data_IF_711613883340
#
_entry.id   IF_711613883340
#
_cell.length_a   1.000
_cell.length_b   1.000
_cell.length_c   1.000
_cell.angle_alpha   90.00
_cell.angle_beta   90.00
_cell.angle_gamma   90.00
#
_symmetry.space_group_name_H-M   'P 1'
#
loop_
_entity.id
_entity.type
_entity.pdbx_description
1 polymer ?
#
# COMPACT_ATOMS: atom_id res chain seq x y z
N UNK A 1 19.75 -19.18 22.52
CA UNK A 1 18.70 -18.25 21.91
C UNK A 1 18.71 -16.53 22.30
N UNK A 2 19.44 -15.44 21.58
CA UNK A 2 19.17 -14.33 21.80
C UNK A 2 17.78 -14.06 21.33
N UNK A 3 17.25 -12.85 22.02
CA UNK A 3 15.54 -12.11 21.55
C UNK A 3 16.80 -11.15 20.74
N UNK A 4 16.64 -10.65 19.64
CA UNK A 4 16.54 -8.71 19.15
C UNK A 4 15.68 -8.38 18.06
N UNK A 5 15.47 -7.05 19.08
CA UNK A 5 14.37 -6.31 17.72
C UNK A 5 15.00 -5.10 16.89
N UNK A 6 14.57 -4.88 15.74
CA UNK A 6 15.14 -4.04 15.18
C UNK A 6 14.16 -3.04 14.27
N UNK A 7 14.44 -1.62 14.36
CA UNK A 7 13.40 -1.12 13.46
C UNK A 7 14.14 -0.49 12.27
N UNK A 8 13.69 -0.51 11.48
CA UNK A 8 14.06 -0.39 9.87
C UNK A 8 12.86 0.76 8.99
N UNK A 9 13.49 2.24 9.02
CA UNK A 9 12.58 2.89 8.16
C UNK A 9 12.53 4.46 8.57
N UNK A 10 12.77 5.43 7.51
CA UNK A 10 12.99 6.38 7.95
C UNK A 10 11.97 7.25 9.20
N UNK A 11 12.94 7.97 10.01
CA UNK A 11 12.48 9.40 10.60
C UNK A 11 12.05 10.54 9.78
N UNK A 12 10.77 11.01 9.84
CA UNK A 12 10.00 11.78 8.91
C UNK A 12 9.71 13.04 9.62
N UNK A 13 10.95 14.06 10.15
CA UNK A 13 9.93 14.75 11.15
C UNK A 13 8.93 15.97 10.66
N UNK A 14 8.55 15.81 9.53
CA UNK A 14 8.06 16.71 8.67
C UNK A 14 6.31 16.29 9.28
N UNK A 15 6.18 14.98 9.52
CA UNK A 15 4.77 14.41 9.85
C UNK A 15 4.94 14.63 11.17
N UNK A 16 3.41 14.99 11.54
CA UNK A 16 3.12 15.42 13.04
C UNK A 16 3.06 14.05 14.27
N UNK A 17 2.90 12.58 13.18
CA UNK A 17 2.87 11.56 14.58
C UNK A 17 4.10 10.68 13.88
N UNK A 18 5.30 11.33 13.95
CA UNK A 18 6.59 10.98 13.85
C UNK A 18 7.25 11.02 14.86
N UNK A 19 7.65 9.51 15.22
CA UNK A 19 9.01 9.58 16.65
C UNK A 19 10.12 10.15 16.15
N UNK A 20 10.59 11.64 17.47
CA UNK A 20 11.60 11.99 16.79
C UNK A 20 12.63 10.91 17.02
N UNK A 21 13.97 11.37 16.42
CA UNK A 21 15.02 10.53 16.33
C UNK A 21 15.66 10.44 17.57
N UNK A 22 16.06 10.96 18.73
CA UNK A 22 16.53 11.19 19.62
C UNK A 22 15.56 10.24 21.24
N UNK A 23 14.34 9.98 20.26
CA UNK A 23 13.21 9.05 21.05
C UNK A 23 14.00 7.83 20.86
N UNK A 24 14.40 7.47 19.57
CA UNK A 24 14.60 6.14 19.08
C UNK A 24 16.19 5.89 19.35
N UNK A 25 16.94 6.88 19.61
CA UNK A 25 17.96 7.01 20.17
C UNK A 25 18.45 6.07 21.12
N UNK A 26 17.76 7.42 22.25
CA UNK A 26 17.16 6.26 23.49
C UNK A 26 16.83 4.70 23.73
N UNK A 27 16.17 4.69 22.77
CA UNK A 27 15.48 3.47 22.90
C UNK A 27 16.94 2.33 22.54
N UNK A 28 17.46 2.98 21.38
CA UNK A 28 18.71 1.98 21.00
C UNK A 28 20.31 2.30 22.28
N UNK A 29 20.36 3.14 23.21
CA UNK A 29 21.23 3.25 24.17
C UNK A 29 20.51 2.26 25.17
N UNK A 30 19.06 1.99 25.55
CA UNK A 30 18.55 1.64 26.81
C UNK A 30 18.89 0.18 26.13
N UNK A 31 19.17 -0.50 24.82
CA UNK A 31 19.12 -1.87 24.59
C UNK A 31 18.05 -2.39 24.34
N UNK A 32 17.27 -1.95 23.72
CA UNK A 32 15.46 -2.27 23.65
C UNK A 32 15.66 -2.41 22.39
N UNK A 33 16.31 -1.95 21.34
CA UNK A 33 16.59 -1.87 20.19
C UNK A 33 17.86 -1.93 19.24
N UNK A 34 17.77 -2.22 17.89
CA UNK A 34 18.45 -1.61 17.22
C UNK A 34 18.04 -0.77 15.92
N UNK A 35 18.56 0.30 15.44
CA UNK A 35 17.83 1.37 14.57
C UNK A 35 18.76 1.30 13.23
N UNK A 36 17.97 0.82 12.38
CA UNK A 36 19.18 0.76 11.08
C UNK A 36 18.86 1.58 10.39
N UNK A 37 17.89 2.63 10.49
CA UNK A 37 17.74 3.63 9.66
C UNK A 37 16.84 3.19 7.81
N UNK A 38 17.39 4.23 7.27
CA UNK A 38 16.34 3.95 5.79
C UNK A 38 17.18 3.09 5.53
N UNK A 39 16.62 2.39 4.55
CA UNK A 39 17.17 1.11 3.34
C UNK A 39 16.97 1.12 1.95
N UNK A 40 17.54 1.23 1.35
CA UNK A 40 17.01 0.93 -0.35
C UNK A 40 16.65 -0.54 -0.54
N UNK A 41 17.49 -1.10 -0.06
CA UNK A 41 16.94 -3.16 -0.45
C UNK A 41 16.99 -3.50 0.96
N UNK A 42 15.86 -4.05 1.16
CA UNK A 42 15.19 -4.35 2.65
C UNK A 42 15.20 -5.88 2.28
N UNK A 43 15.83 -6.56 1.47
CA UNK A 43 15.68 -8.04 1.22
C UNK A 43 17.23 -8.51 1.92
N UNK A 44 17.73 -7.99 1.72
CA UNK A 44 18.74 -9.32 3.04
C UNK A 44 18.30 -8.60 5.14
N UNK A 45 17.48 -7.48 4.96
CA UNK A 45 17.03 -7.12 6.35
C UNK A 45 15.98 -8.45 6.82
N UNK A 46 14.67 -8.43 5.59
CA UNK A 46 14.25 -9.21 5.95
C UNK A 46 14.85 -10.83 6.00
N UNK A 47 15.62 -11.41 5.21
CA UNK A 47 16.06 -12.37 5.07
C UNK A 47 16.86 -13.42 6.92
N UNK A 48 17.54 -11.75 6.96
CA UNK A 48 18.13 -12.14 8.12
C UNK A 48 17.46 -12.03 9.52
N UNK A 49 16.10 -11.72 9.33
CA UNK A 49 14.80 -11.48 10.19
C UNK A 49 14.41 -13.19 10.53
N UNK A 50 14.07 -13.49 11.61
CA UNK A 50 13.32 -14.83 12.21
C UNK A 50 11.64 -14.46 11.71
N UNK A 51 11.12 -13.18 11.95
CA UNK A 51 9.74 -12.66 11.99
C UNK A 51 9.83 -11.12 11.39
N UNK A 52 9.19 -10.68 10.91
CA UNK A 52 8.75 -9.63 10.39
C UNK A 52 7.37 -9.03 11.43
N UNK A 53 7.47 -7.49 11.75
CA UNK A 53 6.43 -7.12 12.70
C UNK A 53 6.01 -5.68 11.94
N UNK A 54 4.47 -5.90 12.04
CA UNK A 54 3.64 -4.37 11.77
C UNK A 54 2.51 -4.50 12.31
N UNK A 55 2.23 -3.61 13.85
CA UNK A 55 1.55 -3.80 14.54
C UNK A 55 0.90 -2.39 14.53
N UNK A 56 0.47 -2.24 13.02
CA UNK A 56 0.17 -0.84 12.24
C UNK A 56 -1.58 -0.44 13.05
N UNK A 57 -1.80 0.27 12.94
CA UNK A 57 -3.09 1.13 13.25
C UNK A 57 -4.18 1.02 12.17
N UNK A 58 -3.52 1.50 11.07
CA UNK A 58 -4.23 1.35 9.50
C UNK A 58 -3.25 1.15 8.42
N UNK A 59 -3.68 0.35 7.89
CA UNK A 59 -3.28 0.06 6.80
C UNK A 59 -3.97 0.13 5.29
N UNK A 60 -3.39 0.09 4.05
CA UNK A 60 -3.93 -0.75 2.90
C UNK A 60 -3.36 -2.04 2.86
N UNK A 61 -2.91 -3.34 2.21
CA UNK A 61 -2.43 -4.38 2.04
C UNK A 61 -0.84 -4.06 2.24
N UNK A 62 -0.39 -4.13 3.46
CA UNK A 62 0.74 -3.65 3.16
C UNK A 62 2.24 -4.61 2.28
N UNK A 63 2.30 -3.40 1.95
CA UNK A 63 3.57 -4.02 0.69
C UNK A 63 4.93 -4.89 1.17
N UNK A 64 5.24 -4.55 2.97
CA UNK A 64 6.56 -4.76 3.46
C UNK A 64 5.74 -6.05 4.34
N UNK A 65 4.76 -6.43 4.45
CA UNK A 65 4.10 -7.83 4.97
C UNK A 65 4.47 -8.98 3.85
N UNK A 66 3.27 -8.10 2.43
CA UNK A 66 3.75 -9.06 0.95
C UNK A 66 5.21 -9.79 1.00
N UNK A 67 5.98 -8.38 0.97
CA UNK A 67 7.86 -8.69 1.18
C UNK A 67 8.44 -10.15 1.71
N UNK A 68 7.72 -9.31 2.52
CA UNK A 68 7.96 -10.66 4.10
C UNK A 68 7.86 -12.02 3.68
N UNK A 69 6.76 -12.12 3.84
CA UNK A 69 5.92 -13.44 3.28
C UNK A 69 6.36 -14.30 2.17
N UNK A 70 6.92 -13.47 0.63
CA UNK A 70 7.36 -13.67 -0.10
C UNK A 70 8.97 -14.08 0.12
N UNK A 71 9.41 -13.70 1.05
CA UNK A 71 10.71 -13.77 1.37
C UNK A 71 10.43 -15.45 2.40
N UNK A 72 9.70 -16.02 2.50
CA UNK A 72 9.47 -16.98 3.21
C UNK A 72 9.75 -17.06 4.81
N UNK A 73 9.49 -15.74 4.98
CA UNK A 73 9.42 -15.32 6.82
C UNK A 73 7.94 -15.24 7.12
N UNK A 74 7.61 -15.65 8.53
CA UNK A 74 6.63 -15.65 9.04
C UNK A 74 6.47 -14.09 9.45
N UNK A 75 4.78 -13.28 9.36
CA UNK A 75 4.68 -12.32 10.04
C UNK A 75 3.89 -12.31 11.39
N UNK A 76 4.15 -10.89 12.50
CA UNK A 76 3.10 -10.54 13.01
C UNK A 76 2.46 -9.29 12.96
N UNK A 77 1.40 -9.11 12.67
CA UNK A 77 0.78 -7.88 11.93
C UNK A 77 -0.31 -7.55 13.49
N UNK A 78 -1.19 -6.73 12.74
CA UNK A 78 -2.54 -6.30 13.55
C UNK A 78 -3.99 -6.81 13.28
N UNK A 79 -4.63 -6.67 13.80
CA UNK A 79 -6.59 -6.73 13.45
C UNK A 79 -6.99 -5.30 12.42
N UNK A 80 -6.62 -5.22 11.50
CA UNK A 80 -7.03 -4.12 10.93
C UNK A 80 -6.99 -4.36 9.48
N UNK A 81 -7.88 -3.56 8.94
CA UNK A 81 -8.19 -3.52 7.57
C UNK A 81 -6.59 -3.32 7.08
N UNK A 82 -6.40 -4.20 5.59
CA UNK A 82 -5.27 -4.23 5.33
C UNK A 82 -4.34 -5.07 5.47
N UNK A 83 -4.15 -5.68 7.04
CA UNK A 83 -3.14 -6.52 7.43
C UNK A 83 -4.06 -7.92 8.14
N UNK A 84 -5.03 -7.66 8.34
CA UNK A 84 -5.95 -8.95 8.22
C UNK A 84 -5.86 -9.69 7.19
N UNK A 85 -5.89 -8.83 5.51
CA UNK A 85 -5.81 -9.68 4.83
C UNK A 85 -4.66 -10.74 4.52
N UNK A 86 -3.84 -10.59 4.83
CA UNK A 86 -2.30 -10.74 5.19
C UNK A 86 -2.48 -12.33 5.74
N UNK A 87 -2.88 -12.48 6.75
CA UNK A 87 -3.05 -13.69 7.94
C UNK A 87 -4.35 -14.57 7.00
N UNK A 88 -3.74 -15.99 6.64
CA UNK A 88 -4.32 -17.11 6.13
C UNK A 88 -4.82 -17.69 7.53
N UNK A 89 -6.21 -18.21 7.07
CA UNK A 89 -7.26 -18.72 8.05
C UNK A 89 -7.03 -18.31 9.22
N UNK A 90 -7.09 -17.19 9.98
CA UNK A 90 -6.72 -16.56 11.29
C UNK A 90 -8.04 -16.97 12.37
N UNK A 91 -8.04 -17.68 13.06
CA UNK A 91 -8.39 -18.52 14.36
C UNK A 91 -8.32 -17.70 15.95
N UNK A 92 -9.41 -16.33 16.50
CA UNK A 92 -8.92 -16.45 17.66
C UNK A 92 -8.26 -17.52 18.73
N UNK A 93 -7.37 -16.84 19.43
CA UNK A 93 -6.98 -17.75 20.45
C UNK A 93 -6.51 -16.81 21.49
N UNK A 94 -7.11 -17.03 22.82
CA UNK A 94 -6.83 -15.68 23.48
C UNK A 94 -6.82 -14.42 23.08
N UNK A 95 -5.99 -13.64 23.89
CA UNK A 95 -5.80 -12.04 22.89
C UNK A 95 -4.95 -12.10 21.76
N UNK A 96 -4.96 -13.05 20.65
CA UNK A 96 -4.52 -12.98 19.60
C UNK A 96 -5.48 -13.87 18.41
N UNK A 97 -5.32 -13.44 17.48
CA UNK A 97 -5.27 -14.12 15.89
C UNK A 97 -4.42 -15.25 15.39
N UNK A 98 -4.37 -16.81 15.66
CA UNK A 98 -3.74 -17.68 15.05
C UNK A 98 -3.42 -18.33 13.55
N UNK A 99 -3.03 -17.63 12.82
CA UNK A 99 -3.32 -18.10 11.09
C UNK A 99 -1.89 -18.60 10.74
N UNK A 100 -2.29 -19.54 9.80
CA UNK A 100 -1.05 -20.56 8.80
C UNK A 100 0.14 -19.88 8.88
N UNK A 101 0.39 -18.95 8.52
CA UNK A 101 1.23 -17.84 8.07
C UNK A 101 1.96 -16.73 9.09
N UNK A 102 1.15 -16.88 9.89
CA UNK A 102 1.25 -15.94 11.44
C UNK A 102 0.57 -15.51 12.15
N UNK A 103 0.23 -14.92 12.87
CA UNK A 103 -0.26 -13.92 14.02
C UNK A 103 -0.68 -12.74 14.03
N UNK A 104 -1.80 -12.47 13.99
CA UNK A 104 -2.34 -10.93 14.38
C UNK A 104 -3.16 -10.59 15.75
N UNK A 105 -2.06 -9.34 16.29
CA UNK A 105 -2.51 -9.32 17.52
C UNK A 105 -3.93 -7.78 17.60
N UNK A 106 -4.36 -7.75 18.40
CA UNK A 106 -5.15 -6.56 18.23
C UNK A 106 -4.49 -5.04 18.15
N UNK A 107 -5.24 -4.25 17.35
CA UNK A 107 -4.23 -2.54 16.93
C UNK A 107 -4.77 -1.88 18.51
N UNK A 108 -3.39 -0.95 18.30
CA UNK A 108 -3.46 -0.50 19.87
C UNK A 108 -3.56 -1.07 21.27
N UNK A 109 -3.06 -2.59 20.97
CA UNK A 109 -2.92 -3.09 22.31
C UNK A 109 -1.11 -3.91 22.47
N UNK A 110 -0.60 -2.90 23.64
CA UNK A 110 0.89 -3.64 23.75
C UNK A 110 0.81 -4.85 24.20
N UNK A 111 -0.12 -5.54 25.02
CA UNK A 111 -0.61 -6.78 26.13
C UNK A 111 -0.83 -7.57 24.77
N UNK A 112 -1.68 -7.33 23.93
CA UNK A 112 -2.03 -8.14 22.93
C UNK A 112 -0.95 -8.89 21.70
N UNK A 113 -0.28 -7.74 21.79
CA UNK A 113 1.37 -7.91 20.89
C UNK A 113 2.33 -8.93 21.80
N UNK A 114 2.52 -8.44 23.34
CA UNK A 114 3.19 -9.13 23.68
C UNK A 114 2.83 -10.77 23.31
N UNK A 115 2.01 -11.32 23.62
CA UNK A 115 0.81 -12.37 23.59
C UNK A 115 1.76 -12.81 22.11
N UNK A 116 1.93 -12.19 21.15
CA UNK A 116 1.77 -12.56 19.75
C UNK A 116 3.20 -13.43 19.29
N UNK A 117 4.14 -12.20 20.52
CA UNK A 117 5.54 -12.34 20.13
C UNK A 117 5.91 -13.83 21.28
N UNK A 118 5.04 -13.99 22.45
CA UNK A 118 5.53 -14.87 23.16
C UNK A 118 5.01 -16.28 22.65
N UNK A 119 3.74 -16.38 21.85
CA UNK A 119 3.40 -17.54 21.03
C UNK A 119 4.15 -17.70 19.61
N UNK A 120 4.91 -16.79 19.29
CA UNK A 120 6.12 -16.93 18.42
C UNK A 120 7.37 -17.66 18.82
N UNK A 121 7.76 -16.98 19.85
CA UNK A 121 8.83 -17.81 20.70
C UNK A 121 8.60 -19.04 20.70
N UNK A 122 7.39 -19.41 21.40
CA UNK A 122 7.16 -21.18 21.76
C UNK A 122 6.86 -21.54 20.79
N UNK A 123 7.01 -21.71 19.31
CA UNK A 123 6.90 -21.92 18.46
C UNK A 123 8.75 -23.01 18.02
N UNK A 124 8.53 -23.98 18.00
CA UNK A 124 9.89 -25.26 17.12
C UNK A 124 10.14 -24.43 16.08
N UNK A 125 11.74 -24.66 15.96
CA UNK A 125 12.21 -24.12 15.00
C UNK A 125 11.46 -25.07 13.59
N UNK A 126 10.82 -26.51 13.33
CA UNK A 126 10.20 -26.72 12.32
C UNK A 126 8.61 -26.38 12.32
N UNK A 127 8.07 -25.68 13.37
CA UNK A 127 6.57 -25.09 13.14
C UNK A 127 7.17 -23.57 12.71
N UNK A 128 8.21 -22.61 12.92
CA UNK A 128 8.11 -21.26 12.27
C UNK A 128 8.49 -21.33 10.63
N UNK A 129 8.98 -22.69 10.63
CA UNK A 129 9.67 -22.68 9.39
C UNK A 129 8.39 -23.37 8.18
N UNK A 130 7.53 -23.79 8.69
CA UNK A 130 5.93 -24.46 8.13
C UNK A 130 5.46 -23.14 7.58
N UNK A 131 5.19 -22.39 9.39
CA UNK A 131 4.63 -20.83 8.88
C UNK A 131 5.35 -19.75 7.86
N UNK A 132 6.42 -20.22 7.94
CA UNK A 132 7.03 -19.02 6.97
C UNK A 132 6.84 -19.53 5.06
N UNK A 133 6.63 -21.29 5.37
CA UNK A 133 6.67 -21.83 3.64
C UNK A 133 4.94 -21.42 3.71
N UNK A 134 4.24 -21.77 4.61
CA UNK A 134 2.78 -21.31 4.21
C UNK A 134 2.87 -19.61 3.83
N UNK A 135 3.56 -19.09 4.63
CA UNK A 135 3.34 -17.52 3.99
C UNK A 135 3.90 -17.12 2.90
N UNK A 136 5.01 -17.76 2.16
CA UNK A 136 5.14 -17.38 0.59
C UNK A 136 4.53 -18.83 -0.07
N UNK A 137 3.89 -19.52 -0.15
CA UNK A 137 2.39 -19.93 -0.84
C UNK A 137 1.66 -18.90 -0.70
N UNK A 138 1.12 -18.32 0.68
CA UNK A 138 0.35 -17.69 0.39
C UNK A 138 0.10 -16.22 -0.83
N UNK A 139 1.62 -15.60 -0.51
CA UNK A 139 1.78 -14.90 -0.83
C UNK A 139 2.09 -14.71 -2.31
N UNK A 140 1.98 -15.96 -3.69
CA UNK A 140 2.32 -15.98 -4.24
C UNK A 140 0.75 -16.97 -4.87
N UNK A 141 0.31 -17.40 -3.79
CA UNK A 141 -1.42 -17.53 -4.27
C UNK A 141 -2.02 -16.59 -4.42
N UNK A 142 -2.10 -15.44 -3.57
CA UNK A 142 -2.87 -14.51 -3.59
C UNK A 142 -2.36 -12.98 -3.68
N UNK A 143 -1.30 -12.37 -4.00
CA UNK A 143 -0.59 -11.36 -4.28
C UNK A 143 0.58 -11.15 -4.70
N UNK A 144 0.81 -11.81 -5.71
CA UNK A 144 2.16 -12.24 -6.76
C UNK A 144 1.55 -11.47 -7.80
N UNK A 145 2.37 -10.25 -8.55
CA UNK A 145 2.05 -8.97 -9.08
C UNK A 145 1.46 -9.45 -10.35
N UNK A 146 1.63 -10.58 -10.94
CA UNK A 146 1.12 -11.70 -12.26
C UNK A 146 -0.49 -11.25 -12.14
N UNK A 147 -1.14 -11.51 -11.22
CA UNK A 147 -2.90 -11.09 -11.06
C UNK A 147 -2.54 -10.20 -11.26
N UNK A 148 -2.55 -8.90 -10.64
CA UNK A 148 -2.42 -7.84 -10.74
C UNK A 148 -2.32 -7.09 -12.32
N UNK A 149 -1.40 -7.52 -12.94
CA UNK A 149 -0.73 -7.17 -14.40
C UNK A 149 -1.65 -8.26 -15.33
N UNK A 150 -2.15 -9.26 -14.96
CA UNK A 150 -2.89 -10.05 -15.55
C UNK A 150 -4.69 -9.29 -16.07
N UNK A 151 -4.90 -8.61 -14.57
CA UNK A 151 -6.34 -7.68 -14.18
C UNK A 151 -6.35 -6.69 -14.98
N UNK A 152 -4.93 -5.63 -14.77
CA UNK A 152 -4.86 -4.64 -15.89
C UNK A 152 -4.74 -5.23 -17.88
N UNK A 153 -3.98 -6.33 -18.04
CA UNK A 153 -4.03 -6.38 -19.50
C UNK A 153 -5.40 -7.20 -20.17
N UNK A 154 -5.96 -7.43 -19.03
CA UNK A 154 -7.71 -8.08 -19.26
C UNK A 154 -8.45 -6.71 -19.45
N UNK A 155 -8.25 -5.86 -18.57
CA UNK A 155 -9.16 -4.34 -18.90
C UNK A 155 -8.81 -3.47 -19.68
N UNK A 156 -7.76 -3.76 -20.25
CA UNK A 156 -6.96 -3.06 -21.55
C UNK A 156 -7.95 -3.61 -22.48
N UNK A 157 -7.45 -5.10 -22.77
CA UNK A 157 -8.32 -5.49 -23.93
C UNK A 157 -9.64 -5.63 -24.05
N UNK A 158 -10.41 -5.60 -23.01
CA UNK A 158 -11.52 -5.36 -22.98
C UNK A 158 -12.11 -3.44 -22.82
N UNK A 159 -11.60 -2.60 -22.86
CA UNK A 159 -12.14 -1.79 -23.01
C UNK A 159 -11.37 -0.65 -23.61
N UNK A 160 -10.01 -1.10 -24.17
CA UNK A 160 -9.31 -0.07 -24.84
C UNK A 160 -9.74 0.08 -26.58
N UNK A 161 -10.29 1.02 -26.60
CA UNK A 161 -10.58 1.81 -28.26
C UNK A 161 -9.35 1.07 -28.97
N UNK A 162 -9.51 1.57 -30.05
CA UNK A 162 -8.57 1.61 -31.63
C UNK A 162 -7.56 2.29 -31.30
N UNK A 163 -6.31 2.27 -31.07
CA UNK A 163 -4.91 2.57 -30.89
C UNK A 163 -4.05 2.55 -29.92
N UNK A 164 -3.14 2.61 -29.68
CA UNK A 164 -1.86 1.92 -28.95
C UNK A 164 -1.62 3.09 -27.66
N UNK A 165 -1.92 4.28 -27.34
CA UNK A 165 -1.70 4.92 -25.99
C UNK A 165 -2.37 4.46 -24.92
N UNK A 166 -1.88 4.37 -24.36
CA UNK A 166 -2.68 4.47 -22.49
C UNK A 166 -2.28 5.35 -21.72
N UNK A 167 -2.98 5.94 -21.15
CA UNK A 167 -2.57 6.75 -20.17
C UNK A 167 -2.90 6.74 -18.67
N UNK A 168 -1.92 6.98 -17.70
CA UNK A 168 -2.29 6.46 -16.51
C UNK A 168 -2.01 8.18 -15.64
N UNK A 169 -3.10 8.64 -15.21
CA UNK A 169 -3.18 9.81 -14.28
C UNK A 169 -2.46 10.03 -13.11
N UNK A 170 -1.94 10.50 -12.09
CA UNK A 170 -1.44 10.15 -10.82
C UNK A 170 -1.27 11.33 -9.99
N UNK A 171 -1.34 11.25 -8.43
CA UNK A 171 -0.97 12.53 -7.94
C UNK A 171 0.49 12.77 -7.73
N UNK A 172 1.34 11.63 -7.82
CA UNK A 172 2.93 11.81 -7.56
C UNK A 172 3.49 10.80 -8.74
N UNK A 173 4.19 11.07 -9.15
CA UNK A 173 4.97 9.69 -9.62
C UNK A 173 5.91 8.65 -9.20
N UNK A 174 6.09 9.19 -7.50
CA UNK A 174 6.77 7.94 -6.88
C UNK A 174 5.12 7.03 -6.99
N UNK A 175 4.30 7.28 -6.66
CA UNK A 175 3.56 6.38 -6.42
C UNK A 175 2.83 5.22 -7.82
N UNK A 176 3.27 5.91 -8.98
CA UNK A 176 3.84 4.93 -10.31
C UNK A 176 4.86 4.47 -10.20
N UNK A 177 5.63 4.67 -10.02
CA UNK A 177 7.36 3.95 -10.17
C UNK A 177 7.38 2.99 -9.22
N UNK A 178 6.72 3.21 -7.66
CA UNK A 178 6.64 2.44 -6.70
C UNK A 178 6.01 1.20 -6.27
N UNK A 179 4.27 1.40 -7.07
CA UNK A 179 3.39 0.45 -7.00
C UNK A 179 2.93 0.04 -8.34
N UNK A 180 3.65 0.56 -9.64
CA UNK A 180 2.91 0.30 -10.78
C UNK A 180 3.73 0.13 -11.98
N UNK A 181 5.37 0.27 -11.51
CA UNK A 181 6.13 0.19 -12.59
C UNK A 181 6.25 -0.93 -13.64
N UNK A 182 6.27 -2.05 -12.74
CA UNK A 182 6.11 -3.23 -13.40
C UNK A 182 5.05 -4.14 -14.16
N UNK A 183 3.65 -3.18 -13.92
CA UNK A 183 2.57 -3.34 -14.22
C UNK A 183 2.45 -2.20 -15.72
N UNK A 184 3.31 -1.22 -15.80
CA UNK A 184 3.43 -0.35 -17.04
C UNK A 184 4.45 -0.72 -18.22
N UNK A 185 5.66 -1.66 -17.22
CA UNK A 185 6.37 -2.12 -18.21
C UNK A 185 5.26 -3.76 -18.60
N UNK A 186 4.65 -4.36 -18.26
CA UNK A 186 4.31 -5.37 -18.71
C UNK A 186 3.47 -5.27 -20.10
N UNK A 187 2.73 -4.20 -19.84
CA UNK A 187 1.79 -3.20 -20.68
C UNK A 187 2.68 -2.73 -22.15
N UNK A 188 3.50 -1.59 -21.53
CA UNK A 188 4.62 -1.64 -22.59
C UNK A 188 5.17 -2.34 -23.63
N UNK A 189 5.51 -4.09 -22.76
CA UNK A 189 6.30 -5.14 -23.32
C UNK A 189 4.99 -5.90 -24.37
N UNK A 190 3.68 -5.20 -23.97
CA UNK A 190 2.84 -5.72 -25.01
C UNK A 190 2.51 -4.78 -26.48
N UNK A 191 3.39 -4.16 -26.65
CA UNK A 191 3.67 -2.76 -27.52
C UNK A 191 2.64 -1.78 -27.57
N UNK A 192 1.96 -1.24 -26.22
CA UNK A 192 1.22 -0.40 -25.76
C UNK A 192 2.49 1.06 -25.38
N UNK A 193 1.58 1.88 -26.00
CA UNK A 193 2.23 3.54 -25.59
C UNK A 193 2.01 3.81 -24.45
N UNK A 194 3.06 4.03 -23.04
CA UNK A 194 2.64 4.21 -21.98
C UNK A 194 2.69 5.77 -21.68
N UNK A 195 1.77 6.55 -21.51
CA UNK A 195 2.18 7.97 -20.92
C UNK A 195 1.77 8.13 -19.81
N UNK A 196 2.59 8.55 -18.61
CA UNK A 196 1.93 8.87 -17.41
C UNK A 196 1.72 10.22 -17.45
N UNK A 197 1.09 10.85 -16.71
CA UNK A 197 0.25 12.01 -16.60
C UNK A 197 0.51 12.69 -14.69
N UNK A 198 1.87 13.20 -14.27
CA UNK A 198 1.71 13.23 -12.61
C UNK A 198 2.73 14.41 -12.44
N UNK A 199 2.65 15.00 -10.65
CA UNK A 199 4.08 15.87 -11.06
C UNK A 199 5.28 15.10 -11.03
N UNK A 200 5.89 16.10 -11.34
CA UNK A 200 7.46 15.81 -11.71
C UNK A 200 7.74 15.41 -10.00
N UNK A 201 8.73 15.06 -9.93
CA UNK A 201 9.66 14.44 -8.17
C UNK A 201 10.89 13.51 -8.72
N UNK A 202 11.81 12.80 -7.67
CA UNK A 202 12.97 12.67 -7.31
C UNK A 202 12.71 11.04 -8.64
N UNK A 203 11.48 10.08 -8.31
CA UNK A 203 11.36 9.16 -9.09
C UNK A 203 10.64 9.17 -10.62
N UNK A 204 10.56 10.40 -10.78
CA UNK A 204 10.29 10.67 -12.50
C UNK A 204 11.61 10.54 -13.77
N UNK A 205 12.57 9.96 -12.75
CA UNK A 205 13.46 9.81 -13.33
C UNK A 205 13.80 8.40 -13.98
N UNK A 206 13.26 7.67 -13.25
CA UNK A 206 12.87 6.04 -13.36
C UNK A 206 11.84 5.31 -14.05
N UNK A 207 10.71 6.56 -13.97
CA UNK A 207 9.68 5.84 -15.09
C UNK A 207 10.41 6.69 -16.22
N UNK A 208 10.85 7.28 -16.71
CA UNK A 208 12.03 7.41 -18.26
C UNK A 208 12.86 6.56 -18.70
N UNK A 209 13.82 6.10 -17.66
CA UNK A 209 14.57 5.29 -17.88
C UNK A 209 13.88 3.51 -18.26
N UNK A 210 12.67 3.81 -17.85
CA UNK A 210 11.67 2.55 -18.02
C UNK A 210 10.90 2.29 -19.46
N UNK A 211 11.35 3.86 -20.45
CA UNK A 211 10.69 4.17 -21.64
C UNK A 211 9.24 4.67 -21.83
N UNK A 212 9.12 4.97 -20.18
CA UNK A 212 7.38 5.45 -20.18
C UNK A 212 7.46 6.89 -20.66
N UNK A 213 6.47 7.42 -21.32
CA UNK A 213 6.43 9.34 -21.97
C UNK A 213 5.42 9.83 -20.58
N UNK A 214 6.53 11.17 -19.90
CA UNK A 214 6.23 11.58 -18.72
C UNK A 214 6.02 12.77 -18.91
N UNK A 215 4.31 13.42 -18.64
CA UNK A 215 3.75 14.14 -19.27
C UNK A 215 3.92 15.19 -17.77
N UNK A 216 4.27 16.19 -17.56
CA UNK A 216 4.30 17.23 -16.30
C UNK A 216 2.93 17.65 -15.79
N UNK A 217 2.57 17.39 -14.70
CA UNK A 217 1.18 17.74 -14.32
C UNK A 217 1.38 18.38 -12.96
N UNK A 218 0.93 20.14 -13.04
CA UNK A 218 1.14 20.59 -11.05
C UNK A 218 -0.60 20.05 -10.64
N UNK A 219 -0.73 19.60 -9.40
CA UNK A 219 -1.81 18.79 -8.87
C UNK A 219 -1.33 19.45 -7.48
N UNK A 220 -2.06 20.27 -6.43
CA UNK A 220 -1.89 20.04 -5.22
C UNK A 220 -2.80 18.99 -4.40
N UNK A 221 -2.16 17.88 -3.76
CA UNK A 221 -3.20 16.73 -3.51
C UNK A 221 -3.85 17.10 -2.17
N UNK A 222 -3.59 18.61 -1.66
CA UNK A 222 -4.02 18.69 -0.12
C UNK A 222 -5.24 20.04 -0.60
N UNK A 223 -4.89 20.70 -1.49
CA UNK A 223 -5.68 21.97 -1.63
C UNK A 223 -7.14 21.77 -1.96
N UNK A 224 -8.10 22.85 -1.98
CA UNK A 224 -9.43 22.89 -2.05
C UNK A 224 -9.51 24.09 -3.00
N UNK A 225 -8.60 24.55 -3.86
CA UNK A 225 -8.42 25.97 -4.40
C UNK A 225 -9.16 25.54 -6.32
N UNK A 226 -10.69 26.19 -6.19
CA UNK A 226 -10.64 26.01 -7.05
C UNK A 226 -10.33 26.40 -8.51
N UNK A 227 -9.44 26.95 -8.74
CA UNK A 227 -8.50 27.72 -9.63
C UNK A 227 -7.68 26.78 -10.05
N UNK A 228 -6.89 26.69 -8.83
CA UNK A 228 -5.68 25.57 -9.26
C UNK A 228 -6.24 23.99 -9.85
N UNK A 229 -7.66 24.13 -9.47
CA UNK A 229 -8.48 22.55 -9.26
C UNK A 229 -8.96 22.59 -11.03
N UNK A 230 -9.40 23.75 -11.43
CA UNK A 230 -10.06 24.45 -12.59
C UNK A 230 -8.47 24.33 -13.75
N UNK A 231 -7.36 24.95 -13.39
CA UNK A 231 -6.00 24.44 -14.24
C UNK A 231 -5.68 23.63 -14.34
N UNK A 232 -5.78 22.38 -13.11
CA UNK A 232 -5.38 20.64 -12.91
C UNK A 232 -6.38 20.12 -14.17
N UNK A 233 -7.77 20.23 -14.12
CA UNK A 233 -8.40 19.92 -14.71
C UNK A 233 -8.36 20.36 -16.52
N UNK A 234 -7.85 21.46 -16.79
CA UNK A 234 -7.79 22.09 -18.02
C UNK A 234 -6.27 21.51 -18.59
N UNK A 235 -5.66 21.40 -17.81
CA UNK A 235 -4.43 20.47 -18.39
C UNK A 235 -4.72 19.37 -18.67
N UNK A 236 -5.29 18.66 -17.73
CA UNK A 236 -5.50 16.88 -18.06
C UNK A 236 -6.29 16.69 -19.16
N UNK A 237 -7.43 17.58 -19.33
CA UNK A 237 -8.30 17.99 -20.71
C UNK A 237 -7.34 18.13 -21.89
N UNK A 238 -6.73 19.04 -22.22
CA UNK A 238 -5.62 19.63 -23.28
C UNK A 238 -4.51 18.02 -23.58
N UNK A 239 -4.22 17.78 -22.45
CA UNK A 239 -3.25 15.94 -22.46
C UNK A 239 -3.92 14.95 -23.41
N UNK A 240 -5.16 15.01 -22.62
CA UNK A 240 -6.13 13.37 -23.04
C UNK A 240 -6.73 13.78 -24.55
N UNK A 241 -6.96 15.09 -25.04
CA UNK A 241 -7.34 15.34 -25.90
C UNK A 241 -6.13 15.04 -27.16
N UNK A 242 -4.92 15.73 -26.88
CA UNK A 242 -3.97 15.40 -27.61
C UNK A 242 -3.17 13.96 -27.61
N UNK A 243 -3.55 13.53 -26.54
CA UNK A 243 -2.71 11.84 -26.85
C UNK A 243 -3.85 11.05 -27.56
N UNK A 244 -4.79 11.48 -27.79
CA UNK A 244 -6.29 10.64 -27.63
C UNK A 244 -5.85 9.00 -27.25
N UNK A 245 -6.04 8.89 -25.99
CA UNK A 245 -5.77 7.52 -25.41
C UNK A 245 -6.37 6.75 -25.71
N UNK A 246 -6.43 5.59 -25.99
CA UNK A 246 -7.06 3.89 -26.10
C UNK A 246 -8.01 3.75 -25.18
N UNK A 247 -7.25 3.98 -23.56
CA UNK A 247 -7.39 4.31 -22.25
C UNK A 247 -7.17 4.83 -21.21
N UNK A 248 -7.79 4.73 -20.28
CA UNK A 248 -6.89 6.26 -19.28
C UNK A 248 -7.23 5.12 -17.84
N UNK A 249 -6.65 5.44 -16.74
CA UNK A 249 -6.32 4.74 -15.58
C UNK A 249 -5.97 5.94 -14.65
N UNK A 250 -6.66 6.08 -14.00
CA UNK A 250 -6.96 7.46 -13.03
C UNK A 250 -6.81 7.05 -11.73
N UNK A 251 -5.76 7.55 -10.57
CA UNK A 251 -5.60 7.21 -9.48
C UNK A 251 -5.47 7.91 -8.91
N UNK A 252 -5.72 7.45 -7.13
CA UNK A 252 -6.35 8.60 -6.40
C UNK A 252 -6.81 9.71 -6.54
N UNK A 253 -7.75 10.21 -5.51
CA UNK A 253 -8.69 11.26 -5.13
C UNK A 253 -8.98 12.15 -6.47
N UNK A 254 -7.62 13.26 -6.37
CA UNK A 254 -7.60 14.18 -7.93
C UNK A 254 -7.72 13.65 -9.22
N UNK A 255 -7.03 13.14 -9.50
CA UNK A 255 -7.16 12.55 -10.66
C UNK A 255 -7.98 11.63 -11.05
N UNK A 256 -9.08 10.44 -10.49
CA UNK A 256 -10.19 9.47 -10.48
C UNK A 256 -11.30 10.96 -10.43
N UNK A 257 -11.09 12.34 -9.92
CA UNK A 257 -12.42 13.29 -10.48
C UNK A 257 -11.90 13.86 -11.79
N UNK A 258 -10.81 14.72 -11.47
CA UNK A 258 -10.37 15.65 -12.82
C UNK A 258 -10.42 14.91 -14.12
N UNK A 259 -9.82 13.77 -13.72
CA UNK A 259 -9.48 12.78 -15.41
C UNK A 259 -10.77 12.11 -15.46
N UNK A 260 -11.46 11.50 -14.55
CA UNK A 260 -12.39 10.75 -15.16
C UNK A 260 -13.67 12.00 -15.73
N UNK A 261 -13.66 12.84 -15.30
CA UNK A 261 -14.67 14.13 -16.00
C UNK A 261 -14.35 14.46 -16.98
N UNK A 262 -12.60 14.62 -17.55
CA UNK A 262 -12.40 14.75 -19.03
C UNK A 262 -12.39 14.26 -19.80
N UNK A 263 -12.40 12.62 -19.26
CA UNK A 263 -12.47 11.37 -20.24
C UNK A 263 -13.97 11.37 -20.71
N UNK A 264 -15.17 11.41 -19.65
CA UNK A 264 -16.37 11.78 -19.87
C UNK A 264 -16.82 12.89 -21.03
N UNK A 265 -16.09 13.64 -20.55
CA UNK A 265 -16.05 15.03 -21.82
C UNK A 265 -15.58 14.70 -23.36
N UNK A 266 -14.56 14.24 -22.96
CA UNK A 266 -13.70 13.28 -24.29
C UNK A 266 -14.39 12.41 -25.06
N UNK A 267 -15.48 11.63 -24.53
CA UNK A 267 -15.31 10.36 -24.45
C UNK A 267 -14.98 9.14 -24.80
N UNK A 268 -13.48 9.24 -24.11
CA UNK A 268 -12.73 8.18 -23.92
C UNK A 268 -12.76 7.74 -22.39
N UNK A 269 -12.68 5.79 -22.69
CA UNK A 269 -13.29 5.05 -21.82
C UNK A 269 -11.61 4.95 -21.15
N UNK A 270 -12.42 5.01 -19.45
CA UNK A 270 -11.51 5.21 -18.38
C UNK A 270 -11.86 4.06 -17.24
N UNK A 271 -10.68 3.97 -16.06
CA UNK A 271 -10.74 3.16 -15.13
C UNK A 271 -10.56 3.71 -13.89
N UNK A 272 -11.28 4.07 -12.81
CA UNK A 272 -10.44 4.87 -11.28
C UNK A 272 -10.21 3.44 -10.54
N UNK A 273 -9.06 4.40 -9.98
CA UNK A 273 -8.23 3.61 -8.86
C UNK A 273 -8.55 4.05 -7.65
N UNK A 274 -9.01 3.77 -6.67
CA UNK A 274 -9.09 4.32 -5.36
C UNK A 274 -8.26 3.70 -4.43
N UNK A 275 -6.95 4.56 -4.29
CA UNK A 275 -5.90 4.15 -3.05
C UNK A 275 -6.42 4.85 -1.72
N UNK A 276 -7.55 5.07 -1.03
CA UNK A 276 -7.70 5.73 -0.08
C UNK A 276 -8.83 6.78 -0.64
N UNK A 277 -9.43 7.41 0.85
CA UNK A 277 -10.47 7.90 0.59
C UNK A 277 -9.93 9.46 1.25
N UNK A 278 -8.86 9.51 1.88
CA UNK A 278 -8.59 10.83 2.16
C UNK A 278 -9.14 11.31 3.67
N UNK A 279 -8.70 12.80 3.90
CA UNK A 279 -9.14 13.32 5.36
C UNK A 279 -10.37 13.31 5.78
N UNK A 280 -10.90 14.16 4.05
CA UNK A 280 -12.41 14.42 3.67
C UNK A 280 -13.78 13.31 4.52
N UNK A 281 -13.44 12.12 4.56
CA UNK A 281 -13.64 10.86 5.20
C UNK A 281 -13.73 10.56 6.86
N UNK A 282 -12.84 11.12 7.49
CA UNK A 282 -12.52 10.97 8.63
C UNK A 282 -12.75 11.65 9.74
N UNK A 283 -14.09 11.72 10.33
CA UNK A 283 -14.45 12.37 11.54
C UNK A 283 -15.17 13.51 11.20
N UNK A 284 -15.93 14.24 12.64
CA UNK A 284 -15.56 15.88 12.08
C UNK A 284 -16.89 16.24 11.90
N UNK A 285 -17.40 17.66 12.37
CA UNK A 285 -18.61 18.71 12.63
C UNK A 285 -18.70 18.89 11.49
N UNK A 286 -19.75 20.07 11.19
CA UNK A 286 -20.57 20.39 10.43
C UNK A 286 -20.24 20.62 8.94
N UNK A 287 -19.12 21.44 9.21
CA UNK A 287 -18.09 21.90 7.62
C UNK A 287 -17.45 20.79 7.19
N UNK A 288 -17.39 19.65 7.41
CA UNK A 288 -16.57 18.59 6.84
C UNK A 288 -17.96 17.73 6.19
N UNK A 289 -18.89 17.62 6.97
CA UNK A 289 -20.40 17.08 6.43
C UNK A 289 -20.99 17.48 5.43
N UNK A 290 -20.52 19.01 5.14
CA UNK A 290 -20.62 19.86 3.74
C UNK A 290 -19.59 19.67 2.64
N UNK A 291 -18.30 19.86 3.10
CA UNK A 291 -17.40 19.05 2.31
C UNK A 291 -17.77 17.85 1.84
N UNK A 292 -18.18 16.76 2.76
CA UNK A 292 -17.92 15.58 2.09
C UNK A 292 -19.33 15.34 1.17
N UNK A 293 -20.12 16.05 1.37
CA UNK A 293 -21.32 15.69 0.46
C UNK A 293 -20.88 16.60 -1.02
N UNK A 294 -20.30 17.97 -1.06
CA UNK A 294 -19.40 18.21 -2.15
C UNK A 294 -18.30 17.35 -2.89
N UNK A 295 -18.13 16.72 -2.30
CA UNK A 295 -17.02 16.05 -2.80
C UNK A 295 -17.49 14.53 -3.25
N UNK A 296 -18.27 13.85 -2.38
CA UNK A 296 -19.32 13.05 -3.23
C UNK A 296 -19.98 12.99 -4.57
N UNK A 297 -20.47 14.49 -4.26
CA UNK A 297 -21.13 14.88 -5.53
C UNK A 297 -20.03 15.04 -6.81
N UNK A 298 -19.04 15.55 -6.93
CA UNK A 298 -17.76 15.71 -7.56
C UNK A 298 -17.66 13.97 -8.39
N UNK A 299 -17.65 12.91 -7.24
CA UNK A 299 -17.10 12.00 -7.81
C UNK A 299 -18.21 10.99 -8.63
N UNK A 300 -19.68 11.44 -8.17
CA UNK A 300 -20.95 11.03 -8.83
C UNK A 300 -20.81 11.72 -10.52
N UNK A 301 -20.60 12.94 -10.91
CA UNK A 301 -20.88 13.17 -12.05
C UNK A 301 -19.20 12.82 -12.79
N UNK A 302 -17.97 12.76 -12.22
CA UNK A 302 -17.20 12.02 -12.78
C UNK A 302 -16.78 10.63 -13.32
N UNK A 303 -17.36 9.81 -11.90
CA UNK A 303 -17.28 8.38 -12.84
C UNK A 303 -18.79 7.78 -12.74
N UNK A 304 -19.60 8.91 -13.66
CA UNK A 304 -20.85 8.34 -14.09
C UNK A 304 -20.68 7.26 -15.67
N UNK A 305 -19.60 7.54 -16.26
CA UNK A 305 -19.30 7.01 -17.54
C UNK A 305 -17.95 6.14 -17.67
N UNK A 306 -17.58 6.16 -16.43
CA UNK A 306 -16.32 5.24 -15.66
C UNK A 306 -16.54 3.69 -16.28
N UNK A 307 -15.50 2.65 -16.72
CA UNK A 307 -16.16 1.65 -16.86
C UNK A 307 -15.97 0.67 -15.49
N UNK A 308 -14.87 0.99 -14.92
CA UNK A 308 -14.91 0.26 -13.36
C UNK A 308 -14.30 0.97 -12.41
N UNK A 309 -14.66 0.66 -11.16
CA UNK A 309 -13.73 1.77 -10.19
C UNK A 309 -13.58 0.64 -9.22
N UNK A 310 -11.84 0.50 -8.90
CA UNK A 310 -11.03 0.00 -8.19
C UNK A 310 -10.82 -0.04 -6.67
N UNK A 311 -10.29 -0.94 -6.16
CA UNK A 311 -10.43 -0.84 -4.56
C UNK A 311 -9.57 -1.52 -4.20
N UNK A 312 -8.73 -0.83 -3.36
CA UNK A 312 -7.73 -1.71 -2.86
C UNK A 312 -8.03 -2.63 -1.32
N UNK A 313 -8.85 -1.93 -0.86
CA UNK A 313 -9.35 -2.46 0.65
C UNK A 313 -11.21 -2.38 0.25
N UNK A 314 -12.15 -3.32 1.29
CA UNK A 314 -13.02 -2.83 1.25
C UNK A 314 -13.92 -1.97 1.39
N UNK A 315 -13.31 -1.62 2.98
CA UNK A 315 -13.50 -0.09 3.37
C UNK A 315 -13.83 1.20 2.88
N UNK A 316 -12.91 1.30 1.65
CA UNK A 316 -13.00 2.08 0.89
C UNK A 316 -14.21 2.25 -0.06
N UNK A 317 -14.31 0.64 -0.38
CA UNK A 317 -15.51 0.59 -1.47
C UNK A 317 -16.63 0.73 -0.40
N UNK A 318 -16.85 0.28 0.61
CA UNK A 318 -18.09 0.53 1.36
C UNK A 318 -18.65 1.83 1.26
N UNK A 319 -18.01 2.26 1.87
CA UNK A 319 -17.76 4.51 2.08
C UNK A 319 -18.24 4.69 0.03
N UNK A 320 -17.51 4.42 -0.47
CA UNK A 320 -18.23 4.23 -2.06
C UNK A 320 -20.19 3.63 -2.40
N UNK A 321 -19.94 2.77 -1.67
CA UNK A 321 -21.46 2.55 -1.68
C UNK A 321 -22.33 2.88 -1.15
N UNK A 322 -22.59 3.12 0.28
CA UNK A 322 -22.88 3.87 1.50
C UNK A 322 -23.79 5.51 1.32
N UNK A 323 -22.57 6.00 0.39
CA UNK A 323 -22.65 7.05 0.05
C UNK A 323 -23.73 7.43 -1.31
N UNK A 324 -23.93 6.38 -2.08
CA UNK A 324 -24.56 6.14 -3.57
C UNK A 324 -23.99 6.91 -4.40
N UNK A 325 -21.94 6.94 -4.38
CA UNK A 325 -21.15 7.41 -5.59
C UNK A 325 -21.33 6.29 -6.52
N UNK A 326 -21.19 4.97 -6.56
CA UNK A 326 -21.64 4.18 -7.56
C UNK A 326 -22.21 2.95 -7.23
N UNK A 327 -22.31 2.27 -8.22
CA UNK A 327 -22.96 0.81 -8.06
C UNK A 327 -22.15 0.02 -7.97
N UNK A 328 -22.73 -0.93 -7.29
CA UNK A 328 -21.75 -2.61 -6.73
C UNK A 328 -21.63 -3.06 -7.95
N UNK A 329 -21.70 -3.03 -9.20
CA UNK A 329 -21.62 -4.07 -10.33
C UNK A 329 -20.68 -2.92 -11.11
N UNK A 330 -20.28 -1.53 -10.85
CA UNK A 330 -18.90 -1.00 -11.44
C UNK A 330 -17.94 -1.21 -10.01
N UNK A 331 -17.86 -1.87 -9.11
CA UNK A 331 -17.14 -1.76 -8.45
C UNK A 331 -16.33 -3.19 -8.48
N UNK A 332 -15.28 -2.93 -8.33
CA UNK A 332 -14.16 -3.96 -8.09
C UNK A 332 -12.93 -4.14 -6.88
N UNK A 333 -12.64 -4.92 -6.39
CA UNK A 333 -11.43 -4.78 -5.58
C UNK A 333 -10.29 -5.65 -5.72
N UNK A 334 -9.79 -5.36 -5.82
CA UNK A 334 -7.94 -5.76 -5.89
C UNK A 334 -7.66 -6.14 -4.60
N UNK A 335 -7.27 -7.27 -4.99
CA UNK A 335 -6.09 -8.27 -3.86
C UNK A 335 -5.13 -7.22 -2.99
N UNK A 336 -4.24 -6.51 -3.84
CA UNK A 336 -3.39 -5.85 -3.25
C UNK A 336 -2.64 -4.66 -4.36
N UNK A 337 -2.01 -3.58 -4.17
CA UNK A 337 -0.97 -3.68 -5.16
C UNK A 337 0.13 -4.37 -5.46
N UNK A 338 0.10 -5.88 -5.44
CA UNK A 338 0.90 -6.67 -5.65
C UNK A 338 2.43 -6.78 -5.12
N UNK A 339 2.87 -7.96 -5.30
CA UNK A 339 4.22 -8.18 -4.79
C UNK A 339 5.41 -8.65 -5.96
N UNK A 340 5.94 -9.01 -6.59
CA UNK A 340 7.04 -9.41 -6.88
C UNK A 340 7.83 -11.10 -6.34
N UNK A 341 6.71 -12.04 -6.36
CA UNK A 341 7.83 -13.14 -5.30
C UNK A 341 8.96 -13.60 -5.99
N UNK A 342 9.29 -13.26 -6.78
CA UNK A 342 10.56 -13.70 -7.99
C UNK A 342 11.86 -12.90 -7.62
N UNK A 343 11.49 -11.47 -6.80
CA UNK A 343 12.60 -10.63 -6.88
C UNK A 343 12.63 -10.99 -5.64
N UNK A 344 11.31 -11.26 -4.62
CA UNK A 344 11.73 -11.30 -3.03
C UNK A 344 11.72 -12.61 -2.98
N UNK A 345 12.61 -13.47 -3.25
CA UNK A 345 12.98 -14.99 -3.34
C UNK A 345 13.44 -15.18 -1.78
N UNK A 346 13.00 -16.65 -1.28
CA UNK A 346 13.97 -16.64 -0.41
C UNK A 346 15.41 -16.94 0.22
N UNK A 347 16.00 -16.15 0.53
CA UNK A 347 17.25 -15.91 1.00
C UNK A 347 17.98 -17.07 1.61
N UNK A 348 19.13 -18.07 1.34
CA UNK A 348 20.08 -18.89 1.93
C UNK A 348 21.05 -17.60 3.15
N UNK A 349 20.49 -17.55 4.33
CA UNK A 349 21.41 -16.89 5.38
C UNK A 349 21.85 -18.11 6.31
N UNK A 350 22.75 -18.31 6.61
CA UNK A 350 23.49 -19.11 7.60
C UNK A 350 22.56 -18.67 9.00
N UNK A 351 22.28 -19.92 9.54
CA UNK A 351 21.21 -20.43 10.26
C UNK A 351 21.61 -19.85 11.96
N UNK A 352 21.12 -18.75 12.36
CA UNK A 352 21.06 -17.95 13.10
C UNK A 352 20.47 -18.52 14.54
N UNK A 353 21.22 -19.10 15.49
CA UNK A 353 20.31 -19.54 16.77
C UNK A 353 19.59 -18.42 17.34
N UNK A 354 20.27 -16.84 17.07
CA UNK A 354 18.87 -15.74 17.58
C UNK A 354 18.00 -16.00 16.73
N UNK A 355 16.96 -15.09 17.41
CA UNK A 355 15.65 -14.80 17.19
C UNK A 355 15.95 -13.22 16.93
N UNK A 356 15.63 -12.72 15.62
CA UNK A 356 15.64 -11.13 15.58
C UNK A 356 14.29 -11.02 14.99
N UNK A 357 13.17 -9.70 15.67
CA UNK A 357 12.07 -9.47 15.18
C UNK A 357 12.78 -8.47 14.51
N UNK A 358 11.87 -8.06 12.95
CA UNK A 358 12.43 -6.65 12.78
C UNK A 358 11.11 -5.58 12.13
N UNK A 359 10.57 -4.68 12.81
CA UNK A 359 9.57 -3.64 11.93
C UNK A 359 9.97 -2.66 11.33
N UNK A 360 9.56 -3.09 9.81
CA UNK A 360 9.88 -2.38 8.50
C UNK A 360 8.76 -1.76 8.41
N UNK A 361 8.95 -0.18 8.93
CA UNK A 361 8.06 0.88 8.48
C UNK A 361 8.28 2.50 8.70
N UNK A 362 7.71 3.53 7.96
CA UNK A 362 8.24 4.98 8.50
C UNK A 362 7.95 4.83 10.11
N UNK A 363 9.00 5.71 10.52
CA UNK A 363 9.01 6.02 12.29
C UNK A 363 7.83 6.86 13.02
N UNK A 364 6.76 6.38 12.75
CA UNK A 364 5.35 6.86 13.30
C UNK A 364 4.84 5.87 14.43
N UNK A 365 4.27 6.94 15.39
CA UNK A 365 3.40 6.20 16.37
C UNK A 365 2.36 5.37 15.81
N UNK A 366 1.93 5.72 14.90
CA UNK A 366 0.65 4.67 14.11
C UNK A 366 0.99 3.98 13.68
N UNK A 367 2.12 3.51 13.64
CA UNK A 367 2.97 2.21 12.88
C UNK A 367 3.33 0.93 13.98
N UNK A 368 2.77 1.83 15.75
CA UNK A 368 2.80 0.55 16.36
C UNK A 368 4.39 0.38 16.93
N UNK A 369 5.13 1.29 16.84
CA UNK A 369 6.56 1.70 17.31
C UNK A 369 6.82 1.75 18.93
N UNK A 370 5.50 2.47 19.58
CA UNK A 370 5.26 2.62 21.11
C UNK A 370 5.04 1.02 21.47
N UNK A 371 3.94 0.56 21.13
CA UNK A 371 3.31 -0.19 21.91
C UNK A 371 4.79 -1.59 21.80
N UNK A 372 5.29 -1.58 20.39
CA UNK A 372 6.75 -2.78 20.14
C UNK A 372 7.98 -2.51 21.71
N UNK A 373 8.14 -1.28 22.25
CA UNK A 373 8.50 -1.11 23.02
C UNK A 373 8.42 -1.44 24.37
N UNK A 374 6.97 -0.78 25.12
CA UNK A 374 6.05 -1.45 25.77
C UNK A 374 6.28 -2.94 25.70
N UNK A 375 6.01 -3.19 24.76
CA UNK A 375 6.41 -5.31 24.86
C UNK A 375 7.58 -5.37 25.05
N UNK A 376 8.63 -4.98 24.55
CA UNK A 376 10.30 -4.91 24.69
C UNK A 376 10.37 -4.88 26.37
N UNK A 377 9.69 -4.02 26.80
CA UNK A 377 10.09 -3.96 28.20
C UNK A 377 9.07 -4.96 29.03
N UNK A 378 8.12 -5.23 28.95
CA UNK A 378 7.18 -6.20 29.56
C UNK A 378 8.53 -7.93 29.21
N UNK A 379 8.85 -8.05 28.07
CA UNK A 379 9.69 -8.82 27.90
C UNK A 379 10.57 -9.51 28.76
N UNK A 380 11.37 -8.00 29.13
CA UNK A 380 12.55 -8.07 29.86
C UNK A 380 12.73 -8.04 31.11
N UNK A 381 11.47 -7.60 32.05
CA UNK A 381 11.27 -7.60 33.06
C UNK A 381 10.38 -9.38 33.91
N UNK A 382 10.23 -10.28 32.65
CA UNK A 382 9.61 -11.79 33.18
C UNK A 382 10.45 -12.62 32.58
#
# INVERSE_FOLDING_TARGET
>A
MKISFQLVGKCDNSNPSSIPLKVIKQWEAEGLIKYLGECEDIRPIIAQSSCILLPSYREGVPRVLLEAMSMQKPIITTNVSGCKECIKSPQKHGEIFLGENGIMAEAKDSHSLFYAIKTFLSLSQSQKETMGRAAREYAIERFDISKTIQTYKQKVKLYAKKGKNLVFVSNTSFGMSNFRLEVLQALRDEGYTIHIIAPKDYSTQTLLENGLIFHPLKINSKGINPIEDFSTFSCIYKLLKHINPSLVFNYTIKPVIYSSLACNLLSLPNIAITTGLGYVFIGGGLKKRVLRRFVCMLYKIALHKTQEIWFLNNDDREVFLSYNIIKKEKSTLLDSEGVNTAHFYPQVFKENEDIVFTLIARMLWDKGVGELIECIKDLNQK
#
